data_IF_265616992758
#
_entry.id   IF_265616992758
#
_cell.length_a   1.000
_cell.length_b   1.000
_cell.length_c   1.000
_cell.angle_alpha   90.00
_cell.angle_beta   90.00
_cell.angle_gamma   90.00
#
_symmetry.space_group_name_H-M   'P 1'
#
loop_
_entity.id
_entity.type
_entity.pdbx_description
1 polymer ?
#
# COMPACT_ATOMS: atom_id res chain seq x y z
N UNK A 1 -12.01 -24.17 4.31
CA UNK A 1 -13.02 -24.57 4.27
C UNK A 1 -13.44 -25.59 3.66
N UNK A 2 -14.58 -26.13 3.57
CA UNK A 2 -14.98 -27.47 3.00
C UNK A 2 -16.31 -26.73 1.95
N UNK A 3 -16.70 -27.11 0.61
CA UNK A 3 -18.04 -26.64 0.15
C UNK A 3 -19.04 -28.37 0.08
N UNK A 4 -18.41 -28.97 0.25
CA UNK A 4 -18.89 -30.11 -0.03
C UNK A 4 -20.07 -31.19 1.25
N UNK A 5 -19.53 -30.58 2.62
CA UNK A 5 -20.02 -30.68 3.83
C UNK A 5 -21.50 -30.93 4.30
N UNK A 6 -22.23 -29.95 2.87
CA UNK A 6 -23.76 -30.08 3.32
C UNK A 6 -24.41 -29.88 1.92
N UNK A 7 -23.31 -30.66 1.01
CA UNK A 7 -23.82 -31.20 -0.16
C UNK A 7 -24.34 -32.90 -0.12
N UNK A 8 -25.23 -33.27 -0.89
CA UNK A 8 -26.25 -34.10 -0.91
C UNK A 8 -26.43 -35.09 -2.21
N UNK A 9 -26.25 -36.49 -2.15
CA UNK A 9 -26.40 -37.02 -3.24
C UNK A 9 -27.43 -38.07 -3.20
N UNK A 10 -28.91 -38.28 -4.02
CA UNK A 10 -30.13 -39.24 -3.91
C UNK A 10 -29.64 -40.22 -3.70
N UNK A 11 -28.77 -40.55 -4.84
CA UNK A 11 -28.13 -41.92 -4.59
C UNK A 11 -27.03 -42.83 -3.48
N UNK A 12 -26.62 -41.30 -3.33
CA UNK A 12 -25.68 -41.65 -2.29
C UNK A 12 -24.25 -41.99 -3.12
N UNK A 13 -23.97 -41.20 -4.03
CA UNK A 13 -22.90 -41.30 -4.38
C UNK A 13 -21.57 -40.15 -3.90
N UNK A 14 -20.52 -40.28 -4.10
CA UNK A 14 -19.49 -39.77 -3.75
C UNK A 14 -19.44 -38.48 -4.62
N UNK A 15 -19.49 -37.07 -3.89
CA UNK A 15 -19.42 -36.27 -4.62
C UNK A 15 -17.93 -35.77 -4.55
N UNK A 16 -18.01 -35.09 -5.78
CA UNK A 16 -16.17 -33.57 -5.79
C UNK A 16 -16.42 -32.84 -6.67
N UNK A 17 -15.72 -31.44 -6.98
CA UNK A 17 -16.05 -30.62 -7.16
C UNK A 17 -15.05 -30.92 -8.48
N UNK A 18 -15.35 -30.15 -9.90
CA UNK A 18 -14.62 -31.05 -10.94
C UNK A 18 -15.04 -29.56 -11.67
N UNK A 19 -14.99 -28.22 -11.63
CA UNK A 19 -14.71 -27.19 -12.03
C UNK A 19 -14.87 -25.79 -11.03
N UNK A 20 -14.34 -24.87 -11.39
CA UNK A 20 -14.82 -23.34 -10.58
C UNK A 20 -14.43 -22.33 -11.65
N UNK A 21 -14.98 -21.41 -11.46
CA UNK A 21 -14.73 -19.98 -12.24
C UNK A 21 -13.84 -19.57 -11.83
N UNK A 22 -12.99 -18.82 -12.74
CA UNK A 22 -11.65 -17.83 -12.69
C UNK A 22 -10.26 -18.71 -12.65
N UNK A 23 -10.31 -20.08 -13.25
CA UNK A 23 -9.45 -21.02 -12.96
C UNK A 23 -9.76 -22.20 -12.90
N UNK A 24 -8.93 -23.48 -12.32
CA UNK A 24 -8.92 -24.90 -12.10
C UNK A 24 -8.90 -25.16 -11.09
N UNK A 25 -9.95 -26.69 -10.95
CA UNK A 25 -9.84 -27.18 -9.60
C UNK A 25 -8.47 -27.61 -9.03
N UNK A 26 -7.87 -27.47 -7.92
CA UNK A 26 -6.41 -27.47 -7.45
C UNK A 26 -5.12 -27.12 -7.77
N UNK A 27 -5.87 -25.75 -8.61
CA UNK A 27 -5.19 -24.47 -9.13
C UNK A 27 -5.87 -23.38 -8.76
N UNK A 28 -5.11 -22.09 -8.79
CA UNK A 28 -5.49 -20.65 -8.33
C UNK A 28 -6.50 -19.97 -9.19
N UNK A 29 -7.66 -20.11 -8.62
CA UNK A 29 -9.10 -19.69 -9.30
C UNK A 29 -8.88 -17.77 -8.50
N UNK A 30 -8.68 -17.22 -9.90
CA UNK A 30 -8.56 -15.54 -9.26
C UNK A 30 -10.09 -14.91 -9.33
N UNK A 31 -10.04 -14.22 -7.95
CA UNK A 31 -11.28 -13.25 -7.82
C UNK A 31 -10.54 -11.81 -7.70
N UNK A 32 -11.45 -10.67 -8.15
CA UNK A 32 -10.90 -9.73 -7.69
C UNK A 32 -10.19 -8.91 -6.49
N UNK A 33 -9.97 -9.32 -5.40
CA UNK A 33 -9.74 -8.92 -4.31
C UNK A 33 -9.16 -10.42 -3.86
N UNK A 34 -8.72 -11.49 -3.98
CA UNK A 34 -8.52 -12.36 -4.10
C UNK A 34 -8.03 -13.57 -4.79
N UNK A 35 -7.18 -14.99 -3.96
CA UNK A 35 -7.21 -15.75 -5.10
C UNK A 35 -7.95 -16.99 -3.90
N UNK A 36 -8.55 -17.73 -4.97
CA UNK A 36 -8.94 -18.82 -4.42
C UNK A 36 -8.32 -20.42 -4.52
N UNK A 37 -8.27 -21.05 -4.26
CA UNK A 37 -7.47 -22.76 -4.47
C UNK A 37 -8.59 -23.67 -4.03
N UNK A 38 -9.17 -24.23 -4.66
CA UNK A 38 -10.28 -25.27 -4.32
C UNK A 38 -9.92 -27.18 -4.89
N UNK A 39 -10.30 -27.80 -3.69
CA UNK A 39 -9.86 -28.90 -4.19
C UNK A 39 -10.68 -29.70 -4.57
N UNK A 40 -10.68 -30.93 -5.09
CA UNK A 40 -11.51 -31.97 -6.41
C UNK A 40 -12.40 -32.51 -4.77
N UNK A 41 -12.02 -32.73 -3.46
CA UNK A 41 -12.46 -33.28 -2.22
C UNK A 41 -13.37 -32.10 -1.55
N UNK A 42 -13.53 -30.88 -2.15
CA UNK A 42 -14.25 -29.74 -1.28
C UNK A 42 -13.74 -28.80 -0.73
N UNK A 43 -12.21 -29.05 -0.17
CA UNK A 43 -11.59 -28.29 0.81
C UNK A 43 -10.84 -27.05 -0.07
N UNK A 44 -11.06 -26.08 0.86
CA UNK A 44 -10.96 -24.86 -0.07
C UNK A 44 -9.57 -23.87 0.93
N UNK A 45 -8.88 -23.23 0.11
CA UNK A 45 -8.46 -21.59 0.87
C UNK A 45 -8.52 -20.42 0.08
N UNK A 46 -9.38 -19.79 0.33
CA UNK A 46 -9.43 -18.36 0.21
C UNK A 46 -7.99 -17.03 0.84
N UNK A 47 -7.11 -16.76 -0.25
CA UNK A 47 -6.20 -15.20 0.45
C UNK A 47 -6.46 -14.01 -0.47
N UNK A 48 -6.79 -13.36 -0.04
CA UNK A 48 -6.86 -11.99 0.08
C UNK A 48 -5.55 -11.12 -0.77
N UNK A 49 -4.87 -11.69 -1.62
CA UNK A 49 -3.91 -11.31 -2.35
C UNK A 49 -3.53 -10.12 -3.39
N UNK A 50 -4.42 -9.59 -4.27
CA UNK A 50 -4.56 -8.58 -4.61
C UNK A 50 -4.27 -7.06 -4.34
N UNK A 51 -3.72 -6.50 -5.42
CA UNK A 51 -3.70 -4.75 -4.97
C UNK A 51 -5.11 -4.12 -4.98
N UNK A 52 -6.32 -4.68 -5.52
CA UNK A 52 -7.83 -4.25 -4.94
C UNK A 52 -8.24 -4.49 -3.76
N UNK A 53 -7.33 -5.72 -2.75
CA UNK A 53 -7.73 -6.10 -1.79
C UNK A 53 -6.41 -5.02 -0.57
N UNK A 54 -5.58 -4.77 -0.94
CA UNK A 54 -4.51 -3.52 -0.32
C UNK A 54 -5.15 -2.47 -1.26
N UNK A 55 -6.03 -1.93 -1.87
CA UNK A 55 -6.11 -1.00 -1.92
C UNK A 55 -7.67 -0.87 -1.33
N UNK A 56 -8.32 -1.07 -0.56
CA UNK A 56 -9.01 -0.69 -0.12
C UNK A 56 -9.68 -0.36 1.64
N UNK A 57 -10.12 0.56 2.02
CA UNK A 57 -9.90 1.66 2.87
C UNK A 57 -10.35 0.68 4.14
N UNK A 58 -9.90 1.42 5.40
CA UNK A 58 -10.57 1.11 6.86
C UNK A 58 -12.11 1.33 6.86
N UNK A 59 -12.80 0.26 7.01
CA UNK A 59 -14.47 -0.12 6.92
C UNK A 59 -14.44 -0.36 5.29
N UNK A 60 -14.02 -0.86 4.17
CA UNK A 60 -14.44 -1.12 3.28
C UNK A 60 -14.86 -2.54 3.18
N UNK A 61 -16.27 -2.33 2.93
CA UNK A 61 -16.82 -4.31 2.59
C UNK A 61 -16.83 -4.75 1.25
N UNK A 62 -15.89 -5.46 0.95
CA UNK A 62 -16.70 -5.51 -0.54
C UNK A 62 -16.74 -7.71 -0.53
N UNK A 63 -16.69 -8.12 -1.99
CA UNK A 63 -17.23 -9.07 -2.02
C UNK A 63 -16.38 -10.32 -2.86
N UNK A 64 -15.97 -11.02 -3.34
CA UNK A 64 -15.38 -12.07 -3.78
C UNK A 64 -16.73 -13.15 -4.34
N UNK A 65 -16.61 -13.80 -5.65
CA UNK A 65 -17.73 -15.08 -5.51
C UNK A 65 -17.58 -15.78 -6.78
N UNK A 66 -17.17 -16.86 -6.37
CA UNK A 66 -16.70 -18.00 -6.93
C UNK A 66 -17.88 -19.09 -7.32
N UNK A 67 -18.53 -19.73 -8.63
CA UNK A 67 -19.14 -20.80 -8.87
C UNK A 67 -18.66 -22.01 -8.93
N UNK A 68 -18.97 -23.01 -8.69
CA UNK A 68 -18.38 -23.82 -8.58
C UNK A 68 -19.35 -25.19 -8.94
N UNK A 69 -18.65 -25.81 -9.71
CA UNK A 69 -19.80 -27.58 -10.08
C UNK A 69 -19.56 -29.01 -8.93
N UNK A 70 -20.48 -29.57 -9.13
CA UNK A 70 -19.94 -30.40 -8.12
C UNK A 70 -20.64 -31.56 -9.15
N UNK A 71 -19.77 -33.10 -8.74
CA UNK A 71 -20.52 -34.22 -10.22
C UNK A 71 -20.40 -34.80 -9.04
N UNK A 72 -21.21 -35.88 -9.52
CA UNK A 72 -21.29 -37.52 -8.64
C UNK A 72 -20.59 -38.61 -9.26
N UNK A 73 -19.69 -38.12 -10.42
CA UNK A 73 -18.89 -39.43 -11.11
C UNK A 73 -19.78 -40.32 -12.37
N UNK A 74 -21.11 -40.01 -12.38
CA UNK A 74 -21.70 -40.96 -12.61
C UNK A 74 -23.34 -39.96 -14.13
N UNK A 75 -22.27 -38.71 -14.17
CA UNK A 75 -22.73 -37.75 -15.42
C UNK A 75 -23.91 -36.52 -14.58
N UNK A 76 -23.98 -36.97 -13.44
CA UNK A 76 -24.76 -35.71 -12.46
C UNK A 76 -23.91 -34.44 -11.99
N UNK A 77 -24.39 -33.55 -12.34
CA UNK A 77 -23.72 -32.05 -12.01
C UNK A 77 -24.54 -31.26 -11.42
N UNK A 78 -24.12 -30.46 -10.29
CA UNK A 78 -24.83 -29.41 -9.71
C UNK A 78 -24.56 -28.30 -9.66
N UNK A 79 -24.28 -26.86 -9.80
CA UNK A 79 -23.65 -25.85 -9.69
C UNK A 79 -24.21 -25.30 -8.34
N UNK A 80 -22.73 -24.52 -7.67
CA UNK A 80 -23.10 -23.31 -6.31
C UNK A 80 -22.63 -22.76 -6.66
N UNK A 81 -22.49 -21.19 -5.42
CA UNK A 81 -21.57 -19.86 -5.35
C UNK A 81 -21.08 -20.06 -3.86
N UNK A 82 -19.85 -19.74 -4.07
CA UNK A 82 -19.19 -19.69 -2.69
C UNK A 82 -18.37 -18.38 -2.56
N UNK A 83 -18.68 -17.84 -1.65
CA UNK A 83 -18.78 -15.95 -1.17
C UNK A 83 -17.92 -15.70 -0.37
N UNK A 84 -16.91 -14.69 -0.92
CA UNK A 84 -15.69 -14.65 0.58
C UNK A 84 -15.70 -12.81 0.94
N UNK A 85 -16.08 -12.07 2.25
CA UNK A 85 -16.47 -11.06 2.51
C UNK A 85 -15.06 -10.73 2.68
N UNK A 86 -14.43 -9.68 2.22
CA UNK A 86 -13.17 -9.00 2.05
C UNK A 86 -13.28 -8.04 3.17
N UNK A 87 -12.66 -7.17 3.74
CA UNK A 87 -12.77 -6.17 4.33
C UNK A 87 -11.51 -5.17 4.61
N UNK A 88 -10.98 -3.83 4.29
CA UNK A 88 -10.14 -3.09 4.51
C UNK A 88 -10.14 -3.30 5.88
N UNK A 89 -8.29 -3.24 6.00
CA UNK A 89 -7.39 -2.38 6.76
C UNK A 89 -6.74 -1.00 6.35
N UNK A 90 -6.16 -0.40 7.26
CA UNK A 90 -5.59 0.93 7.41
C UNK A 90 -4.16 0.62 6.99
N UNK A 91 -3.97 0.66 5.98
CA UNK A 91 -2.32 1.03 5.36
C UNK A 91 -2.01 2.12 5.99
N UNK A 92 -0.08 1.87 6.54
CA UNK A 92 0.79 3.00 6.68
C UNK A 92 1.07 3.63 5.27
N UNK A 93 1.49 4.89 5.00
CA UNK A 93 2.43 5.54 4.09
C UNK A 93 3.63 5.06 4.01
N UNK A 94 4.18 4.69 2.89
CA UNK A 94 5.60 4.86 2.38
C UNK A 94 6.32 6.05 1.63
N UNK A 95 7.05 6.37 2.82
CA UNK A 95 7.61 7.85 2.22
C UNK A 95 9.09 7.31 1.30
N UNK A 96 9.71 7.77 0.68
CA UNK A 96 10.67 7.78 -0.27
C UNK A 96 11.28 9.25 0.05
N UNK A 97 12.87 8.94 0.59
CA UNK A 97 13.85 9.82 0.31
C UNK A 97 13.95 10.42 -0.44
N UNK A 98 13.67 12.13 -0.23
CA UNK A 98 14.53 13.42 -1.18
C UNK A 98 15.84 13.57 -1.29
N UNK A 99 16.20 14.40 -2.15
CA UNK A 99 17.30 15.40 -2.58
C UNK A 99 17.42 16.70 -3.00
N UNK A 100 18.17 17.65 -2.52
CA UNK A 100 18.19 18.37 -3.06
C UNK A 100 19.33 19.66 -2.91
N UNK A 101 20.20 20.27 -3.63
CA UNK A 101 21.22 21.10 -4.06
C UNK A 101 20.60 22.53 -4.22
N UNK A 102 21.98 23.12 -3.58
CA UNK A 102 22.00 24.52 -3.35
C UNK A 102 23.48 25.13 -2.76
N UNK A 103 23.61 26.13 -3.41
CA UNK A 103 25.24 26.86 -3.03
C UNK A 103 24.81 27.64 -2.04
N UNK A 104 26.22 28.01 -1.26
CA UNK A 104 25.95 28.92 -0.48
C UNK A 104 25.27 30.13 -0.44
N UNK A 105 24.62 30.81 0.86
CA UNK A 105 23.69 32.11 0.22
C UNK A 105 22.40 31.55 -0.58
N UNK A 106 22.45 31.06 -0.85
CA UNK A 106 21.49 31.05 -2.13
C UNK A 106 19.76 30.00 -1.40
N UNK A 107 18.99 30.14 -2.18
CA UNK A 107 17.52 29.68 -1.95
C UNK A 107 16.99 28.53 -3.09
N UNK A 108 16.60 27.37 -1.84
CA UNK A 108 16.22 26.52 -3.08
C UNK A 108 14.53 26.05 -2.87
N UNK A 109 13.92 26.69 -3.89
CA UNK A 109 12.61 26.22 -3.33
C UNK A 109 12.37 25.69 -4.75
N UNK A 110 11.29 24.44 -4.25
CA UNK A 110 10.25 23.15 -4.33
C UNK A 110 8.98 23.10 -4.37
N UNK A 111 8.33 23.41 -5.46
CA UNK A 111 6.88 23.23 -5.42
C UNK A 111 6.07 22.11 -4.92
N UNK A 112 5.01 21.73 -4.50
CA UNK A 112 4.10 20.35 -4.17
C UNK A 112 4.64 19.35 -4.89
N UNK A 113 3.81 19.51 -6.36
CA UNK A 113 3.68 18.39 -7.30
C UNK A 113 5.51 18.17 -7.63
N UNK A 114 6.44 18.84 -6.81
CA UNK A 114 8.07 17.84 -7.01
C UNK A 114 8.34 17.78 -6.26
N UNK A 115 7.57 17.80 -5.04
CA UNK A 115 8.06 18.16 -3.55
C UNK A 115 8.11 16.96 -2.68
N UNK A 116 8.24 16.59 -1.54
CA UNK A 116 8.45 15.92 -0.69
C UNK A 116 7.91 14.46 -0.97
N UNK A 117 6.19 14.82 -0.78
CA UNK A 117 5.09 13.52 -1.14
C UNK A 117 5.10 13.25 -2.17
N UNK A 118 6.08 14.17 -3.45
CA UNK A 118 5.70 13.30 -4.84
C UNK A 118 5.90 12.16 -5.19
N UNK A 119 6.82 11.42 -4.42
CA UNK A 119 7.18 9.65 -4.71
C UNK A 119 7.14 8.97 -3.88
N UNK A 120 6.05 9.32 -2.46
CA UNK A 120 5.51 8.89 -1.32
C UNK A 120 4.50 8.21 -2.01
N UNK A 121 3.77 6.79 -1.55
CA UNK A 121 2.60 6.42 -1.69
C UNK A 121 1.67 5.86 -0.68
N UNK A 122 0.74 5.49 -0.71
CA UNK A 122 -0.05 5.10 0.08
C UNK A 122 -0.71 3.67 -0.57
N UNK A 123 -1.17 2.97 -0.45
CA UNK A 123 -1.86 1.34 -0.51
C UNK A 123 -3.36 1.86 -0.63
N UNK A 124 -3.75 2.43 0.41
CA UNK A 124 -4.79 2.86 0.29
C UNK A 124 -6.03 3.91 -0.51
N UNK A 125 -7.22 3.62 -1.28
CA UNK A 125 -7.41 4.22 -2.82
C UNK A 125 -7.52 5.96 -2.21
N UNK A 126 -7.94 6.36 -0.64
CA UNK A 126 -8.56 7.14 -0.76
C UNK A 126 -7.84 8.20 -0.01
N UNK A 127 -6.50 7.43 1.03
CA UNK A 127 -5.66 8.42 1.32
C UNK A 127 -5.07 9.71 0.55
N UNK A 128 -4.93 10.83 1.46
CA UNK A 128 -4.06 11.86 0.60
C UNK A 128 -2.78 12.01 1.76
N UNK A 129 -1.92 11.90 1.03
CA UNK A 129 -0.59 11.99 2.52
C UNK A 129 -0.07 13.40 2.61
N UNK A 130 -0.02 13.86 3.50
CA UNK A 130 0.42 15.14 3.87
C UNK A 130 1.52 15.24 5.27
N UNK A 131 2.28 16.31 4.87
CA UNK A 131 3.62 16.27 6.53
C UNK A 131 3.16 16.75 7.67
N UNK A 132 2.93 16.13 8.87
CA UNK A 132 2.74 16.53 10.21
C UNK A 132 3.33 17.37 10.85
N UNK A 133 4.82 16.66 10.41
CA UNK A 133 6.28 17.12 11.28
C UNK A 133 7.22 17.17 10.81
N UNK A 134 8.29 17.84 11.15
CA UNK A 134 9.41 17.90 10.16
C UNK A 134 10.83 18.35 11.66
N UNK A 135 12.28 17.67 11.26
CA UNK A 135 13.16 17.34 12.33
C UNK A 135 14.51 17.69 11.48
N UNK A 136 15.08 18.62 12.48
CA UNK A 136 17.27 17.94 12.09
C UNK A 136 17.56 17.07 12.97
N UNK A 137 18.36 16.27 12.09
CA UNK A 137 19.08 15.47 12.25
C UNK A 137 20.49 15.63 12.67
N UNK A 138 21.01 17.12 12.63
CA UNK A 138 21.94 18.13 12.88
C UNK A 138 21.80 18.80 13.57
N UNK A 139 20.78 19.17 14.23
CA UNK A 139 20.43 19.99 15.04
C UNK A 139 19.35 19.89 16.22
N UNK A 140 18.79 18.88 16.31
CA UNK A 140 17.72 18.42 16.98
C UNK A 140 16.58 18.89 17.12
N UNK A 141 16.54 19.90 16.26
CA UNK A 141 15.24 20.91 15.93
C UNK A 141 13.94 20.15 15.37
N UNK A 142 13.05 20.57 16.11
CA UNK A 142 11.82 19.78 15.04
C UNK A 142 10.55 20.81 15.33
N UNK A 143 9.63 20.73 14.66
CA UNK A 143 8.58 21.51 14.34
C UNK A 143 7.66 20.98 13.70
N UNK A 144 6.21 21.41 13.46
CA UNK A 144 5.15 21.17 12.76
C UNK A 144 5.63 21.32 11.80
N UNK A 145 4.49 20.93 10.19
CA UNK A 145 4.82 21.37 8.74
C UNK A 145 4.53 23.07 8.69
N UNK A 146 4.97 23.60 8.33
CA UNK A 146 4.96 25.06 7.75
C UNK A 146 6.50 25.63 8.74
N UNK A 147 6.61 25.24 10.04
CA UNK A 147 7.86 25.87 10.73
C UNK A 147 9.17 26.02 10.32
N UNK A 148 10.10 27.16 10.58
CA UNK A 148 11.53 26.90 9.94
C UNK A 148 12.05 26.25 10.87
N UNK A 149 13.03 25.24 10.49
CA UNK A 149 13.32 24.34 10.73
C UNK A 149 15.07 24.56 10.72
N UNK A 150 15.97 24.50 11.58
CA UNK A 150 17.40 25.10 11.62
C UNK A 150 18.27 23.64 11.45
N UNK A 151 19.08 23.40 10.57
CA UNK A 151 19.61 22.65 9.98
C UNK A 151 21.50 23.09 10.95
N UNK A 152 22.04 22.36 10.28
CA UNK A 152 23.54 22.79 10.43
C UNK A 152 23.96 24.09 9.37
N UNK A 153 23.56 23.79 8.26
CA UNK A 153 23.97 24.78 6.93
C UNK A 153 23.09 25.30 6.49
N UNK A 154 22.18 25.01 6.95
CA UNK A 154 20.64 25.94 6.49
C UNK A 154 19.59 25.86 7.32
N UNK A 155 18.34 26.46 6.35
CA UNK A 155 17.15 26.63 7.23
C UNK A 155 15.92 25.82 6.14
N UNK A 156 15.50 24.72 6.71
CA UNK A 156 14.43 24.61 5.93
C UNK A 156 12.85 25.13 6.63
N UNK A 157 11.87 25.51 5.43
CA UNK A 157 10.36 25.49 5.70
C UNK A 157 10.08 24.52 4.99
N UNK A 158 9.67 23.52 5.17
CA UNK A 158 8.54 22.14 4.81
C UNK A 158 6.98 22.19 4.88
N UNK A 159 5.91 22.51 4.37
CA UNK A 159 5.08 23.03 4.32
C UNK A 159 3.94 21.57 4.26
N UNK A 160 2.79 21.13 4.82
CA UNK A 160 2.29 20.00 4.64
C UNK A 160 1.83 19.55 3.36
N UNK A 161 1.83 20.14 2.21
CA UNK A 161 1.54 19.76 1.02
C UNK A 161 2.59 19.44 0.37
N UNK A 162 3.64 18.88 1.50
CA UNK A 162 5.04 18.62 0.88
C UNK A 162 6.09 19.24 0.11
N UNK A 163 5.41 20.90 -0.44
CA UNK A 163 6.09 22.12 -0.96
C UNK A 163 7.64 22.33 0.09
N UNK A 164 8.64 23.11 -0.32
CA UNK A 164 9.69 23.25 0.55
C UNK A 164 10.67 24.61 0.10
N UNK A 165 10.94 25.20 0.93
CA UNK A 165 12.42 26.02 0.63
C UNK A 165 13.07 26.00 1.78
N UNK A 166 14.38 25.99 1.12
CA UNK A 166 15.76 25.92 1.96
C UNK A 166 16.70 26.79 1.95
N UNK A 167 17.17 27.53 2.44
CA UNK A 167 18.22 28.75 2.32
C UNK A 167 19.43 28.38 3.14
N UNK A 168 20.36 27.90 2.30
CA UNK A 168 22.09 27.82 2.31
C UNK A 168 22.49 29.60 3.66
N UNK A 169 21.96 29.40 4.40
CA UNK A 169 22.47 31.20 5.55
C UNK A 169 23.02 30.93 6.84
N UNK A 170 23.69 30.08 7.12
CA UNK A 170 24.06 29.50 8.50
C UNK A 170 25.48 29.78 7.94
N UNK A 171 26.60 30.34 9.52
CA UNK A 171 27.95 30.52 9.82
C UNK A 171 28.62 29.12 9.81
N UNK A 172 27.93 27.89 9.40
CA UNK A 172 28.72 26.54 9.38
C UNK A 172 28.77 26.74 7.48
N UNK A 173 27.71 27.17 6.74
CA UNK A 173 27.64 26.94 5.30
C UNK A 173 28.66 28.25 4.73
N UNK A 174 29.05 29.38 5.57
CA UNK A 174 29.68 30.20 5.33
C UNK A 174 31.35 29.49 5.05
N UNK A 175 31.43 28.91 6.16
CA UNK A 175 32.56 28.46 6.26
C UNK A 175 32.85 27.49 5.42
N UNK A 176 32.15 26.87 5.18
CA UNK A 176 32.83 25.66 3.63
C UNK A 176 33.70 26.40 2.65
N UNK A 177 34.96 25.21 2.71
CA UNK A 177 35.92 25.81 1.92
C UNK A 177 35.73 25.17 0.14
N UNK A 178 36.23 26.28 -0.78
CA UNK A 178 36.27 26.01 -2.17
C UNK A 178 35.49 24.83 -2.80
N UNK A 179 34.82 24.59 -3.11
CA UNK A 179 34.00 23.58 -3.93
C UNK A 179 33.91 21.95 -2.46
N UNK A 180 34.03 22.40 -1.32
CA UNK A 180 33.40 21.37 -0.16
C UNK A 180 31.50 21.10 -0.62
N UNK A 181 31.85 19.79 0.13
CA UNK A 181 30.03 20.08 0.37
C UNK A 181 29.64 19.24 1.44
N UNK A 182 28.75 20.23 1.54
CA UNK A 182 28.10 19.66 3.26
C UNK A 182 26.35 19.22 2.91
N UNK A 183 25.99 18.61 3.75
CA UNK A 183 24.74 17.85 3.78
C UNK A 183 23.91 18.42 5.29
N UNK A 184 22.66 18.78 5.23
CA UNK A 184 21.37 18.76 6.42
C UNK A 184 20.86 17.76 5.86
N UNK A 185 20.15 17.08 6.84
CA UNK A 185 19.20 16.20 7.19
C UNK A 185 17.85 16.23 7.72
N UNK A 186 16.72 16.45 7.33
CA UNK A 186 15.18 16.46 7.77
C UNK A 186 14.15 15.48 7.72
N UNK A 187 14.28 14.58 8.38
CA UNK A 187 13.34 13.68 8.79
C UNK A 187 11.76 14.18 8.96
N UNK A 188 11.11 14.13 8.22
CA UNK A 188 9.29 14.16 8.00
C UNK A 188 8.58 13.06 8.15
#
# INVERSE_FOLDING_TARGET
GDVLLDDTDADSDPLTVSAISGGSVSSNANGTYGTLVIQSNGSYVYTADKAAADALDADDVVTDQFTYTISDGNGGTATSTLTFTVKGIDDDPVGVADTGAVDEDAQLQVNAGSGVLSNDTDADASSSLSVTTVSSNNTSQSGSAGSEITGEYGKLTLDSDGKYTYTANTAAADNLAHNATATDVFPY
#
